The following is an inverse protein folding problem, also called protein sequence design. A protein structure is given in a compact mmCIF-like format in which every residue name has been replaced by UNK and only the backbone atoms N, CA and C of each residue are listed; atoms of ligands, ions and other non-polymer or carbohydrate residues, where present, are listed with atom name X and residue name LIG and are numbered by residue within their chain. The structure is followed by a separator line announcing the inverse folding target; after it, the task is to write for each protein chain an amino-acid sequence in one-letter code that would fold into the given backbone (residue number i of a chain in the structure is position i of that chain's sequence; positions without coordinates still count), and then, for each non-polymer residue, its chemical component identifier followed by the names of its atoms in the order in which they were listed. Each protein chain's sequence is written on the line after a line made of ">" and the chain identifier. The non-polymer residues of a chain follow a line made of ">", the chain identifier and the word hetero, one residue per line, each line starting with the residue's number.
data_IF_659317489964
#
_entry.id   IF_659317489964
#
_cell.length_a   1.000
_cell.length_b   1.000
_cell.length_c   1.000
_cell.angle_alpha   90.00
_cell.angle_beta   90.00
_cell.angle_gamma   90.00
#
_symmetry.space_group_name_H-M   'P 1'
#
loop_
_entity.id
_entity.type
_entity.pdbx_description
1 polymer ?
#
# COMPACT_ATOMS: atom_id res chain seq x y z
N UNK A 1 -3.55 28.82 -27.87
CA UNK A 1 -2.65 29.92 -28.58
C UNK A 1 -1.58 29.54 -29.54
N UNK A 2 -0.48 29.32 -29.14
CA UNK A 2 0.43 28.50 -30.17
C UNK A 2 0.04 27.47 -30.97
N UNK A 3 -0.81 26.72 -31.04
CA UNK A 3 -1.22 25.35 -31.99
C UNK A 3 -2.03 25.95 -32.28
N UNK A 4 -3.12 26.77 -31.77
CA UNK A 4 -4.30 27.61 -32.89
C UNK A 4 -3.46 28.32 -33.97
N UNK A 5 -2.18 29.43 -33.82
CA UNK A 5 -1.66 29.76 -34.49
C UNK A 5 -0.89 29.05 -35.75
N UNK A 6 -0.10 27.79 -35.31
CA UNK A 6 0.85 27.02 -35.88
C UNK A 6 -0.66 25.97 -36.86
N UNK A 7 -1.93 26.19 -36.76
CA UNK A 7 -3.06 25.64 -37.66
C UNK A 7 -3.19 24.16 -37.08
N UNK A 8 -2.61 24.12 -35.68
CA UNK A 8 -2.81 22.30 -35.28
C UNK A 8 -3.59 22.42 -33.89
N UNK A 9 -4.65 23.18 -34.25
CA UNK A 9 -5.79 23.03 -32.87
C UNK A 9 -7.13 23.88 -33.96
N UNK A 10 -8.38 23.86 -33.64
CA UNK A 10 -9.54 23.96 -34.02
C UNK A 10 -10.65 24.40 -32.93
N UNK A 11 -11.74 25.56 -33.06
CA UNK A 11 -12.60 25.52 -32.24
C UNK A 11 -13.37 25.03 -32.81
N UNK A 12 -14.31 23.55 -32.07
CA UNK A 12 -15.63 23.17 -32.78
C UNK A 12 -16.85 23.44 -31.61
N UNK A 13 -17.87 23.47 -32.71
CA UNK A 13 -19.06 23.86 -32.29
C UNK A 13 -19.96 22.55 -32.10
N UNK A 14 -19.56 21.21 -32.37
CA UNK A 14 -20.26 20.22 -32.22
C UNK A 14 -20.97 19.74 -30.87
N UNK A 15 -21.46 18.91 -30.90
CA UNK A 15 -22.36 18.02 -29.21
C UNK A 15 -20.89 17.15 -29.27
N UNK A 16 -20.80 16.62 -27.77
CA UNK A 16 -20.23 15.73 -27.75
C UNK A 16 -20.68 14.45 -27.96
N UNK A 17 -22.07 14.25 -28.16
CA UNK A 17 -21.74 13.27 -28.89
C UNK A 17 -21.90 13.19 -30.35
N UNK A 18 -21.76 13.90 -30.98
CA UNK A 18 -21.83 14.63 -32.26
C UNK A 18 -19.74 14.34 -32.63
N UNK A 19 -19.06 14.60 -31.74
CA UNK A 19 -17.48 14.26 -32.03
C UNK A 19 -17.68 13.35 -31.69
N UNK A 20 -18.06 12.47 -30.55
CA UNK A 20 -18.08 10.92 -30.55
C UNK A 20 -18.31 9.93 -31.45
N UNK A 21 -19.37 10.41 -32.23
CA UNK A 21 -19.56 9.36 -33.24
C UNK A 21 -19.01 9.44 -34.28
N UNK A 22 -18.26 11.02 -34.33
CA UNK A 22 -17.31 11.07 -35.85
C UNK A 22 -16.01 10.63 -35.11
N UNK A 23 -15.58 10.13 -34.18
CA UNK A 23 -14.47 9.32 -34.27
C UNK A 23 -14.21 8.34 -34.46
N UNK A 24 -15.57 7.72 -34.53
CA UNK A 24 -15.50 6.06 -35.71
C UNK A 24 -15.34 4.80 -34.43
N UNK A 25 -14.73 3.92 -34.78
CA UNK A 25 -14.64 2.80 -34.09
C UNK A 25 -12.54 2.46 -34.37
N UNK A 26 -12.39 1.12 -33.54
CA UNK A 26 -11.32 0.87 -33.58
C UNK A 26 -10.29 0.25 -35.43
N UNK A 27 -11.80 -0.22 -35.95
CA UNK A 27 -11.70 -0.84 -37.27
C UNK A 27 -11.87 0.20 -38.46
N UNK A 28 -12.65 1.23 -38.16
CA UNK A 28 -13.35 2.31 -38.98
C UNK A 28 -12.70 3.70 -38.73
N UNK A 29 -12.44 4.24 -39.77
CA UNK A 29 -11.94 5.81 -39.84
C UNK A 29 -13.11 6.74 -39.34
N UNK A 30 -12.34 7.56 -38.33
CA UNK A 30 -13.26 9.19 -38.08
C UNK A 30 -13.68 9.63 -39.54
N UNK A 31 -14.65 10.33 -39.30
CA UNK A 31 -15.08 11.45 -39.91
C UNK A 31 -14.96 13.12 -39.22
N UNK A 32 -14.34 13.67 -40.62
CA UNK A 32 -13.85 15.54 -40.23
C UNK A 32 -15.26 16.32 -39.84
N UNK A 33 -14.36 17.00 -38.80
CA UNK A 33 -15.42 18.10 -38.27
C UNK A 33 -15.53 19.15 -39.35
N UNK A 34 -16.91 19.51 -39.16
CA UNK A 34 -16.79 21.04 -40.58
C UNK A 34 -16.37 22.13 -40.45
N UNK A 35 -15.48 22.24 -39.10
CA UNK A 35 -14.93 23.38 -38.05
C UNK A 35 -13.56 22.75 -38.50
N UNK A 36 -13.14 21.58 -38.86
CA UNK A 36 -11.81 21.48 -38.89
C UNK A 36 -10.65 22.29 -39.59
N UNK A 37 -11.47 23.05 -40.07
CA UNK A 37 -10.31 23.52 -41.44
C UNK A 37 -11.12 25.52 -41.16
N UNK A 38 -11.61 25.77 -40.27
CA UNK A 38 -11.66 27.23 -39.87
C UNK A 38 -10.71 28.27 -39.74
N UNK A 39 -10.75 29.12 -40.21
CA UNK A 39 -9.81 29.85 -40.27
C UNK A 39 -9.26 30.25 -38.86
N UNK A 40 -7.76 30.69 -39.04
CA UNK A 40 -7.02 30.93 -37.52
C UNK A 40 -7.36 31.79 -36.91
N UNK A 41 -7.61 33.01 -37.35
CA UNK A 41 -8.00 34.38 -36.64
C UNK A 41 -9.23 34.26 -36.36
N UNK A 42 -10.76 33.21 -36.87
CA UNK A 42 -11.91 32.85 -36.35
C UNK A 42 -11.44 31.90 -35.15
N UNK A 43 -10.84 30.93 -34.99
CA UNK A 43 -10.55 29.90 -34.28
C UNK A 43 -9.94 30.90 -32.54
N UNK A 44 -8.62 31.99 -33.16
CA UNK A 44 -8.68 32.74 -31.87
C UNK A 44 -9.14 33.34 -31.43
N UNK A 45 -10.32 33.96 -32.20
CA UNK A 45 -11.43 34.91 -31.46
C UNK A 45 -12.42 33.92 -30.38
N UNK A 46 -12.92 33.05 -31.09
CA UNK A 46 -13.68 31.92 -30.39
C UNK A 46 -13.28 31.37 -29.26
N UNK A 47 -11.55 31.00 -28.90
CA UNK A 47 -10.98 30.60 -28.27
C UNK A 47 -10.90 31.78 -26.92
N UNK A 48 -11.00 32.76 -27.71
CA UNK A 48 -10.93 34.17 -26.17
C UNK A 48 -12.49 33.94 -25.49
N UNK A 49 -13.28 33.94 -26.64
CA UNK A 49 -14.12 33.93 -25.98
C UNK A 49 -15.04 32.89 -24.87
N UNK A 50 -14.31 31.38 -25.07
CA UNK A 50 -14.39 30.24 -24.24
C UNK A 50 -14.24 31.03 -22.86
N UNK A 51 -12.51 31.67 -23.01
CA UNK A 51 -11.98 32.02 -21.65
C UNK A 51 -12.77 32.88 -21.15
N UNK A 52 -13.25 33.88 -21.65
CA UNK A 52 -13.94 34.66 -21.01
C UNK A 52 -15.13 34.48 -20.38
N UNK A 53 -16.01 33.50 -21.22
CA UNK A 53 -17.15 33.21 -20.54
C UNK A 53 -18.63 33.85 -21.51
N UNK A 54 -18.15 33.96 -22.50
CA UNK A 54 -19.25 34.30 -23.25
C UNK A 54 -19.49 33.53 -24.17
N UNK A 55 -19.37 32.43 -24.22
CA UNK A 55 -19.65 31.09 -24.67
C UNK A 55 -20.13 30.35 -23.39
N UNK A 56 -21.36 29.51 -23.43
CA UNK A 56 -21.78 28.62 -22.25
C UNK A 56 -21.15 27.16 -22.57
N UNK A 57 -20.91 26.71 -21.36
CA UNK A 57 -20.64 25.07 -21.18
C UNK A 57 -21.53 24.52 -21.79
N UNK A 58 -20.33 23.61 -22.78
CA UNK A 58 -21.52 22.35 -23.10
C UNK A 58 -20.95 22.89 -24.99
N UNK A 59 -21.42 24.20 -25.64
CA UNK A 59 -21.13 24.59 -26.74
C UNK A 59 -20.15 24.82 -27.50
N UNK A 60 -19.03 24.84 -26.69
CA UNK A 60 -17.43 24.60 -28.18
C UNK A 60 -16.68 23.91 -26.83
N UNK A 61 -15.47 23.20 -28.11
CA UNK A 61 -14.26 22.39 -27.21
C UNK A 61 -13.02 23.04 -28.29
N UNK A 62 -12.01 23.49 -28.08
CA UNK A 62 -10.99 23.01 -28.32
C UNK A 62 -10.69 21.52 -28.35
N UNK A 63 -9.68 21.86 -30.28
CA UNK A 63 -9.51 20.14 -30.46
C UNK A 63 -8.33 20.21 -30.96
N UNK A 64 -7.43 19.47 -31.01
CA UNK A 64 -5.86 19.64 -31.53
C UNK A 64 -6.33 18.49 -33.26
N UNK A 65 -5.45 19.36 -33.80
CA UNK A 65 -6.11 19.18 -35.43
C UNK A 65 -4.60 17.58 -35.95
N UNK A 66 -4.83 16.64 -35.80
CA UNK A 66 -4.33 15.43 -35.60
C UNK A 66 -4.48 14.39 -36.57
N UNK A 67 -5.23 13.45 -36.96
CA UNK A 67 -5.34 12.03 -37.64
C UNK A 67 -6.45 11.79 -37.53
N UNK A 68 -7.92 11.50 -38.29
CA UNK A 68 -8.88 11.46 -38.07
C UNK A 68 -8.89 9.57 -37.99
N UNK A 69 -7.92 9.40 -39.37
CA UNK A 69 -8.13 8.22 -39.36
C UNK A 69 -6.92 7.39 -39.51
N UNK A 70 -6.39 7.56 -37.72
CA UNK A 70 -5.36 7.32 -37.03
C UNK A 70 -6.04 5.79 -36.60
N UNK A 71 -5.35 4.52 -36.43
CA UNK A 71 -5.93 3.24 -35.16
C UNK A 71 -5.64 3.76 -34.11
N UNK A 72 -5.04 4.45 -33.56
CA UNK A 72 -5.00 4.94 -31.76
C UNK A 72 -6.57 6.17 -32.41
N UNK A 73 -7.61 5.94 -31.66
CA UNK A 73 -8.27 6.61 -31.43
C UNK A 73 -7.93 7.88 -30.74
N UNK A 74 -7.07 8.49 -29.71
CA UNK A 74 -6.89 8.84 -29.03
C UNK A 74 -6.13 10.24 -29.98
N UNK A 75 -5.63 10.24 -31.05
CA UNK A 75 -5.00 10.75 -31.92
C UNK A 75 -6.40 11.23 -33.18
N UNK A 76 -7.78 10.82 -33.09
CA UNK A 76 -8.74 11.49 -33.80
C UNK A 76 -9.14 12.86 -33.60
N UNK A 77 -8.20 14.47 -33.88
CA UNK A 77 -8.56 15.38 -33.10
C UNK A 77 -9.15 15.30 -31.92
N UNK A 78 -8.30 15.18 -30.50
CA UNK A 78 -8.88 15.03 -28.97
C UNK A 78 -8.94 16.54 -28.54
N UNK A 79 -10.19 16.13 -27.87
CA UNK A 79 -10.62 17.49 -27.18
C UNK A 79 -9.34 17.81 -26.21
N UNK A 80 -9.08 19.67 -26.92
CA UNK A 80 -7.98 19.81 -25.56
C UNK A 80 -8.40 20.68 -24.50
N UNK A 81 -9.42 21.67 -24.77
CA UNK A 81 -10.31 22.84 -23.93
C UNK A 81 -11.39 22.44 -23.79
N UNK A 82 -12.25 22.42 -22.84
CA UNK A 82 -13.59 22.22 -22.79
C UNK A 82 -14.18 23.72 -21.77
N UNK A 83 -15.09 24.49 -21.89
CA UNK A 83 -15.88 25.61 -20.94
C UNK A 83 -16.48 24.85 -19.81
N UNK A 84 -16.25 25.04 -18.57
CA UNK A 84 -16.34 24.83 -17.23
C UNK A 84 -16.81 25.79 -16.59
N UNK A 85 -18.35 26.48 -16.24
CA UNK A 85 -19.07 27.97 -15.55
C UNK A 85 -19.72 27.40 -14.48
N UNK A 86 -20.20 26.24 -14.43
CA UNK A 86 -20.75 25.76 -13.04
C UNK A 86 -20.40 25.55 -12.11
N UNK A 87 -18.95 25.41 -12.18
CA UNK A 87 -18.19 25.16 -10.62
C UNK A 87 -16.87 25.89 -10.42
N UNK A 88 -16.78 26.41 -9.61
CA UNK A 88 -15.53 27.11 -9.16
C UNK A 88 -14.09 26.07 -9.23
N UNK A 89 -13.41 27.22 -9.65
CA UNK A 89 -12.01 26.31 -9.61
C UNK A 89 -11.29 26.51 -7.56
N UNK A 90 -11.14 25.42 -7.14
CA UNK A 90 -10.82 25.91 -5.62
C UNK A 90 -9.91 26.70 -5.46
N UNK A 91 -8.89 27.14 -5.90
CA UNK A 91 -7.81 28.36 -5.60
C UNK A 91 -8.30 29.98 -6.08
N UNK A 92 -8.43 29.28 -7.38
CA UNK A 92 -9.00 30.84 -8.65
C UNK A 92 -10.32 31.26 -8.65
N UNK A 93 -11.28 30.11 -8.13
CA UNK A 93 -13.19 30.73 -8.22
C UNK A 93 -12.96 30.20 -9.93
N UNK A 94 -13.81 31.52 -10.11
CA UNK A 94 -14.43 31.69 -11.92
C UNK A 94 -13.44 32.63 -12.29
N UNK A 95 -12.25 32.76 -12.38
CA UNK A 95 -11.37 33.45 -13.08
C UNK A 95 -11.40 32.95 -14.45
N UNK A 96 -11.18 31.80 -14.88
CA UNK A 96 -11.16 30.51 -15.75
C UNK A 96 -11.96 30.26 -16.28
N UNK A 97 -12.71 30.10 -17.16
CA UNK A 97 -13.77 29.43 -17.84
C UNK A 97 -13.25 28.16 -18.83
N UNK A 98 -12.22 28.95 -19.88
CA UNK A 98 -11.73 27.41 -20.16
C UNK A 98 -10.50 26.47 -19.51
N UNK A 99 -10.90 25.18 -19.46
CA UNK A 99 -10.21 24.05 -18.96
C UNK A 99 -9.77 22.94 -19.73
N UNK A 100 -7.94 23.06 -19.52
CA UNK A 100 -7.72 22.24 -20.50
C UNK A 100 -7.91 20.51 -19.83
N UNK A 101 -7.93 19.54 -21.13
CA UNK A 101 -8.28 17.92 -20.47
C UNK A 101 -7.17 17.53 -20.49
N UNK A 102 -7.20 15.96 -19.95
CA UNK A 102 -5.65 15.08 -19.14
C UNK A 102 -4.65 15.28 -19.93
N UNK A 103 -5.47 14.99 -21.31
CA UNK A 103 -4.01 14.27 -22.54
C UNK A 103 -3.34 15.41 -22.76
N UNK A 104 -4.07 16.40 -22.66
CA UNK A 104 -3.49 18.00 -23.15
C UNK A 104 -2.40 18.70 -21.95
N UNK A 105 -3.42 18.59 -20.21
CA UNK A 105 -2.29 19.10 -19.09
C UNK A 105 -1.43 18.38 -19.08
N UNK A 106 -1.03 17.11 -18.96
CA UNK A 106 -0.30 16.54 -18.15
C UNK A 106 0.73 16.40 -18.77
N UNK A 107 1.59 16.47 -20.50
CA UNK A 107 2.26 16.44 -20.80
C UNK A 107 2.91 17.98 -20.90
N UNK A 108 1.98 18.81 -20.77
CA UNK A 108 2.56 20.56 -20.64
C UNK A 108 2.89 20.68 -19.44
N UNK A 109 2.32 20.32 -18.27
CA UNK A 109 2.69 20.34 -16.64
C UNK A 109 3.91 19.66 -16.89
N UNK A 110 4.15 18.45 -17.33
CA UNK A 110 5.36 18.10 -16.85
C UNK A 110 7.22 18.27 -17.41
N UNK A 111 6.69 19.01 -18.75
CA UNK A 111 7.38 19.68 -19.87
C UNK A 111 7.83 20.95 -18.81
N UNK A 112 6.69 22.09 -18.55
CA UNK A 112 7.01 23.48 -18.11
C UNK A 112 7.75 22.87 -16.54
N UNK A 113 7.42 22.08 -15.84
CA UNK A 113 7.76 21.63 -14.72
C UNK A 113 9.35 20.87 -14.58
N UNK A 114 9.68 20.77 -15.40
CA UNK A 114 10.96 19.96 -15.79
C UNK A 114 10.94 18.67 -14.98
N UNK A 115 9.99 17.88 -14.75
CA UNK A 115 9.70 16.58 -14.99
C UNK A 115 10.21 15.67 -15.74
N UNK A 116 11.72 14.44 -15.01
CA UNK A 116 12.36 13.83 -16.35
C UNK A 116 11.34 12.60 -16.41
N UNK A 117 10.81 12.05 -15.69
CA UNK A 117 10.14 10.60 -16.01
C UNK A 117 8.53 11.12 -15.37
N UNK A 118 7.78 10.67 -15.94
CA UNK A 118 6.07 10.77 -15.77
C UNK A 118 5.39 9.42 -15.73
N UNK A 119 5.15 9.02 -14.34
CA UNK A 119 4.86 7.47 -13.64
C UNK A 119 3.46 7.38 -13.88
N UNK A 120 3.06 6.60 -14.31
CA UNK A 120 1.41 5.99 -15.14
C UNK A 120 1.17 4.50 -15.01
N UNK A 121 -0.17 4.67 -14.67
CA UNK A 121 -0.47 3.02 -15.10
C UNK A 121 -0.47 2.36 -16.44
N UNK A 122 -0.83 0.84 -16.40
CA UNK A 122 -1.13 0.79 -18.14
C UNK A 122 -2.14 1.20 -18.55
N UNK A 123 -2.96 1.63 -18.04
CA UNK A 123 -4.57 2.21 -19.73
C UNK A 123 -3.78 3.51 -20.04
N UNK A 124 -2.80 3.92 -19.62
CA UNK A 124 -2.03 5.27 -20.09
C UNK A 124 -0.94 4.88 -21.42
N UNK A 125 -0.54 3.58 -21.46
CA UNK A 125 0.27 2.80 -22.86
C UNK A 125 -0.55 3.68 -24.07
N UNK A 126 -1.96 3.28 -24.06
CA UNK A 126 -2.20 4.22 -25.77
C UNK A 126 -2.26 5.75 -25.61
N UNK A 127 -2.44 6.25 -24.74
CA UNK A 127 -2.45 7.39 -24.56
C UNK A 127 -0.65 8.32 -24.49
N UNK A 128 0.36 7.23 -24.26
CA UNK A 128 1.49 7.97 -24.61
C UNK A 128 1.75 8.46 -25.76
N UNK A 129 1.74 7.86 -27.05
CA UNK A 129 1.91 8.63 -28.32
C UNK A 129 1.35 10.02 -28.62
N UNK A 130 -0.07 10.34 -27.97
CA UNK A 130 -0.37 11.70 -27.65
C UNK A 130 0.47 12.68 -26.98
N UNK A 131 0.76 12.09 -25.75
CA UNK A 131 1.80 12.86 -24.81
C UNK A 131 2.66 13.20 -25.25
N UNK A 132 3.42 12.27 -26.14
CA UNK A 132 4.79 12.53 -27.34
C UNK A 132 4.11 13.63 -28.47
N UNK A 133 2.74 13.49 -28.48
CA UNK A 133 2.82 14.27 -29.70
C UNK A 133 2.80 15.77 -29.23
N UNK A 134 1.67 16.46 -27.91
CA UNK A 134 1.74 17.62 -27.52
C UNK A 134 3.23 17.93 -26.61
N UNK A 135 4.18 17.20 -26.50
CA UNK A 135 5.39 17.90 -25.96
C UNK A 135 6.09 18.45 -27.24
N UNK A 136 6.31 17.54 -28.85
CA UNK A 136 6.79 17.79 -29.78
C UNK A 136 6.32 19.19 -30.67
N UNK A 137 4.91 19.59 -29.87
CA UNK A 137 4.79 21.26 -30.31
C UNK A 137 5.38 22.10 -29.56
N UNK A 138 5.82 21.64 -28.00
CA UNK A 138 6.99 22.97 -27.48
C UNK A 138 7.90 22.83 -27.50
N UNK A 139 9.09 21.62 -28.06
CA UNK A 139 10.44 21.79 -27.97
C UNK A 139 11.31 23.03 -28.00
N UNK A 140 11.59 23.54 -27.61
CA UNK A 140 12.30 24.98 -27.26
C UNK A 140 13.28 24.41 -26.27
N UNK A 141 13.81 23.72 -25.84
CA UNK A 141 14.61 22.87 -24.84
C UNK A 141 15.31 21.48 -25.14
N UNK A 142 16.66 20.98 -25.11
CA UNK A 142 17.13 19.73 -25.19
C UNK A 142 16.26 18.71 -24.58
N UNK A 143 15.38 18.96 -23.13
CA UNK A 143 14.91 18.56 -21.96
C UNK A 143 13.77 17.83 -22.48
N UNK A 144 12.91 16.66 -22.07
CA UNK A 144 12.05 15.88 -22.59
C UNK A 144 11.87 14.79 -21.57
N UNK A 145 10.29 15.31 -21.30
CA UNK A 145 9.83 14.51 -20.15
C UNK A 145 10.02 12.88 -21.15
N UNK A 146 9.73 11.70 -19.92
CA UNK A 146 9.46 10.40 -20.60
C UNK A 146 8.35 9.70 -19.47
N UNK A 147 7.24 9.79 -20.18
CA UNK A 147 6.18 8.69 -19.53
C UNK A 147 6.22 7.33 -19.30
N UNK A 148 6.65 6.84 -18.77
CA UNK A 148 6.27 4.77 -18.18
C UNK A 148 5.13 4.40 -17.29
N UNK A 149 4.71 3.29 -18.21
CA UNK A 149 3.50 2.72 -17.64
C UNK A 149 4.09 1.45 -16.82
N UNK A 150 3.42 0.85 -16.12
CA UNK A 150 3.44 -0.30 -15.50
C UNK A 150 2.04 -0.55 -14.63
N UNK A 151 1.89 -2.05 -14.05
CA UNK A 151 0.70 -2.88 -13.60
C UNK A 151 0.41 -1.93 -12.49
N UNK A 152 -0.54 -2.18 -11.85
CA UNK A 152 -1.67 -1.92 -11.31
C UNK A 152 -0.88 -2.89 -10.23
N UNK A 153 -0.85 -2.77 -8.78
CA UNK A 153 -0.16 -3.95 -7.62
C UNK A 153 -1.58 -4.21 -7.17
N UNK A 154 -2.16 -5.43 -7.39
CA UNK A 154 -3.30 -6.38 -6.74
C UNK A 154 -2.78 -7.06 -6.03
N UNK A 155 -3.27 -7.39 -4.72
CA UNK A 155 -3.08 -7.88 -3.29
C UNK A 155 -4.27 -9.21 -3.48
N UNK A 156 -3.92 -10.90 -3.01
CA UNK A 156 -5.06 -11.74 -3.01
C UNK A 156 -5.58 -11.34 -1.20
N UNK A 157 -6.95 -11.30 -1.26
CA UNK A 157 -7.58 -10.98 0.38
C UNK A 157 -7.68 -9.24 0.35
N UNK A 158 -7.39 -8.57 -0.30
CA UNK A 158 -6.64 -7.12 -0.23
C UNK A 158 -8.07 -6.13 -1.52
N UNK A 159 -8.71 -5.29 -0.63
CA UNK A 159 -9.58 -4.11 -0.96
C UNK A 159 -8.54 -2.82 -1.83
N UNK A 160 -8.37 -3.04 -2.91
CA UNK A 160 -7.50 -1.64 -3.50
C UNK A 160 -8.31 -0.19 -3.84
N UNK A 161 -9.74 -0.78 -3.56
CA UNK A 161 -10.69 0.62 -4.25
C UNK A 161 -10.40 1.21 -3.07
N UNK A 162 -10.01 2.78 -3.62
CA UNK A 162 -10.42 3.74 -2.17
C UNK A 162 -11.86 4.33 -2.67
N UNK A 163 -13.05 3.89 -3.26
CA UNK A 163 -14.13 4.16 -3.19
C UNK A 163 -14.98 2.83 -2.29
N UNK A 164 -14.89 1.86 -2.21
CA UNK A 164 -15.05 0.58 -1.52
C UNK A 164 -14.49 1.09 0.01
N UNK A 165 -13.09 1.39 0.34
CA UNK A 165 -12.28 1.99 1.12
C UNK A 165 -13.29 2.92 2.29
N UNK A 166 -13.68 3.92 1.12
CA UNK A 166 -14.26 4.70 1.63
C UNK A 166 -15.92 4.50 2.12
N UNK A 167 -16.35 3.65 1.74
CA UNK A 167 -17.67 3.56 2.44
C UNK A 167 -17.44 2.41 3.53
N UNK A 168 -16.29 1.92 3.65
CA UNK A 168 -16.36 1.43 4.96
C UNK A 168 -16.31 2.66 5.93
N UNK A 169 -15.49 3.19 6.11
CA UNK A 169 -15.27 4.45 6.61
C UNK A 169 -16.38 5.32 6.87
N UNK A 170 -17.44 5.31 5.56
CA UNK A 170 -18.56 6.48 6.15
C UNK A 170 -19.55 5.34 6.59
N UNK A 171 -19.79 4.12 6.90
CA UNK A 171 -20.41 3.12 6.90
C UNK A 171 -20.22 2.98 8.78
N UNK A 172 -18.69 3.28 8.89
CA UNK A 172 -18.66 2.73 10.46
C UNK A 172 -17.75 1.92 11.11
N UNK A 173 -17.97 1.02 9.84
CA UNK A 173 -17.52 -0.98 9.81
C UNK A 173 -15.93 -0.59 9.93
N UNK A 174 -15.00 0.47 9.91
CA UNK A 174 -13.81 0.52 10.48
C UNK A 174 -13.69 2.04 11.16
N UNK A 175 -12.96 1.60 12.34
CA UNK A 175 -12.72 3.31 12.67
C UNK A 175 -12.18 4.60 12.21
N UNK A 176 -11.58 4.12 10.91
CA UNK A 176 -11.15 5.82 10.04
C UNK A 176 -10.11 4.78 9.19
N UNK A 177 -9.71 5.41 8.00
CA UNK A 177 -8.20 5.44 7.05
C UNK A 177 -7.22 4.84 7.71
N UNK A 178 -7.14 4.84 8.97
CA UNK A 178 -5.72 4.78 9.39
C UNK A 178 -5.80 3.29 10.28
N UNK A 179 -7.12 2.45 10.68
CA UNK A 179 -7.68 0.90 11.08
C UNK A 179 -6.87 0.11 10.27
N UNK A 180 -5.79 -0.74 11.46
CA UNK A 180 -5.51 -1.76 11.13
C UNK A 180 -5.90 -2.83 10.32
N UNK A 181 -7.24 -3.15 9.91
CA UNK A 181 -7.89 -3.61 8.89
C UNK A 181 -7.40 -2.96 7.55
N UNK A 182 -7.36 -2.02 7.46
CA UNK A 182 -7.44 -0.98 6.20
C UNK A 182 -5.77 -1.08 4.95
N UNK A 183 -5.89 -1.11 4.44
CA UNK A 183 -4.82 -1.55 3.32
C UNK A 183 -4.12 0.04 2.89
N UNK A 184 -4.37 0.75 3.59
CA UNK A 184 -3.59 1.75 4.00
C UNK A 184 -1.65 2.24 4.29
N UNK A 185 -1.02 2.85 4.09
CA UNK A 185 0.45 2.95 4.57
C UNK A 185 -0.16 3.26 5.91
N UNK A 186 -0.90 4.20 6.87
CA UNK A 186 -1.55 4.48 8.03
C UNK A 186 -1.98 2.90 8.57
N UNK A 187 -2.56 2.52 8.32
CA UNK A 187 -2.94 1.05 8.87
C UNK A 187 -2.67 0.12 9.01
N UNK A 188 -0.97 0.00 7.70
CA UNK A 188 0.31 -0.76 7.17
C UNK A 188 1.03 -0.76 8.68
N UNK A 189 1.33 0.95 9.05
CA UNK A 189 1.98 1.05 9.96
C UNK A 189 1.84 0.77 11.37
N UNK A 190 0.05 0.84 11.43
CA UNK A 190 -0.57 0.79 13.25
C UNK A 190 -0.60 -1.02 13.14
N UNK A 191 -0.61 -1.86 12.28
CA UNK A 191 -0.12 -2.95 11.99
C UNK A 191 0.96 -3.63 12.36
N UNK A 192 2.06 -2.78 12.24
CA UNK A 192 3.42 -3.16 12.75
C UNK A 192 4.08 -3.25 11.19
N UNK A 193 3.65 -2.69 9.88
CA UNK A 193 4.57 -2.59 9.01
C UNK A 193 5.63 -1.57 8.87
N UNK A 194 6.73 -1.94 8.85
CA UNK A 194 7.50 -0.69 8.72
C UNK A 194 7.91 -0.29 7.44
N UNK A 195 8.46 0.56 7.23
CA UNK A 195 8.81 1.47 5.76
C UNK A 195 9.92 0.17 4.94
N UNK A 196 11.00 -0.06 5.43
CA UNK A 196 11.57 -1.09 4.95
C UNK A 196 10.53 -2.68 4.86
N UNK A 197 9.77 -3.12 5.52
CA UNK A 197 9.23 -4.47 5.03
C UNK A 197 8.34 -3.90 4.00
N UNK A 198 7.95 -2.86 3.47
CA UNK A 198 7.19 -2.67 2.53
C UNK A 198 8.32 -2.20 1.30
N UNK A 199 9.15 -1.62 1.65
CA UNK A 199 10.47 -1.29 0.06
C UNK A 199 11.22 -2.66 -0.43
N UNK A 200 11.59 -3.98 0.39
CA UNK A 200 11.45 -5.13 0.61
C UNK A 200 10.38 -6.34 -0.19
N UNK A 201 9.18 -5.72 0.07
CA UNK A 201 8.32 -6.52 -0.26
C UNK A 201 8.07 -5.94 -2.23
N UNK A 202 8.26 -4.60 -2.27
CA UNK A 202 8.00 -4.11 -3.69
C UNK A 202 9.07 -4.28 -4.46
N UNK A 203 10.66 -4.21 -4.18
CA UNK A 203 11.66 -4.66 -4.44
C UNK A 203 11.58 -6.45 -4.80
N UNK A 204 11.55 -7.47 -4.42
CA UNK A 204 10.64 -8.56 -4.79
C UNK A 204 9.26 -9.01 -5.34
N UNK A 205 8.55 -8.11 -5.81
CA UNK A 205 7.87 -8.05 -7.17
C UNK A 205 8.49 -7.42 -8.14
N UNK A 206 9.24 -6.46 -7.95
CA UNK A 206 9.81 -5.45 -9.19
C UNK A 206 8.42 -4.90 -9.54
N UNK A 207 8.37 -4.33 -10.76
CA UNK A 207 7.80 -3.61 -11.91
C UNK A 207 7.21 -4.75 -12.89
N UNK A 208 6.47 -4.34 -13.37
CA UNK A 208 6.10 -5.13 -14.99
C UNK A 208 5.09 -4.11 -15.94
N UNK A 209 4.70 -4.67 -16.92
CA UNK A 209 3.72 -4.43 -17.93
C UNK A 209 2.87 -5.52 -18.15
N UNK A 210 2.78 -6.16 -17.68
CA UNK A 210 1.66 -7.63 -17.05
C UNK A 210 1.03 -7.14 -16.07
N UNK A 211 -0.47 -7.63 -16.24
CA UNK A 211 -1.39 -7.10 -14.79
C UNK A 211 -1.25 -9.13 -14.52
N UNK A 212 -1.18 -8.47 -12.73
CA UNK A 212 -0.82 -9.93 -11.87
C UNK A 212 -2.00 -9.82 -10.62
N UNK A 213 -2.00 -10.83 -10.15
CA UNK A 213 -2.29 -10.91 -8.38
C UNK A 213 -0.77 -11.37 -7.51
N UNK A 214 -0.79 -10.60 -6.77
CA UNK A 214 0.17 -10.95 -5.53
C UNK A 214 -0.09 -12.13 -4.27
N UNK A 215 0.40 -12.59 -4.49
CA UNK A 215 -0.02 -13.33 -2.17
C UNK A 215 0.47 -12.57 -1.76
N UNK A 216 -0.71 -12.06 -0.47
CA UNK A 216 -0.75 -11.54 0.71
C UNK A 216 0.65 -11.89 1.19
N UNK A 217 0.46 -12.84 1.44
CA UNK A 217 1.33 -13.86 2.17
C UNK A 217 3.25 -13.23 1.87
N UNK A 218 2.95 -12.81 0.96
CA UNK A 218 4.82 -12.30 0.25
C UNK A 218 4.77 -10.81 1.39
N UNK A 219 3.53 -10.00 1.64
CA UNK A 219 3.69 -9.04 2.08
C UNK A 219 4.04 -9.39 3.65
N UNK A 220 3.69 -10.51 4.14
CA UNK A 220 3.06 -10.19 5.38
C UNK A 220 4.99 -11.12 5.60
N UNK A 221 5.38 -12.24 4.86
CA UNK A 221 6.94 -12.67 4.76
C UNK A 221 7.57 -11.61 4.61
N UNK A 222 7.71 -10.33 3.73
CA UNK A 222 8.42 -9.04 4.21
C UNK A 222 8.81 -8.53 5.35
N UNK A 223 7.25 -8.66 5.95
CA UNK A 223 7.30 -8.02 7.47
C UNK A 223 7.74 -9.14 8.69
N UNK A 224 7.72 -10.35 8.57
CA UNK A 224 8.74 -11.25 9.27
C UNK A 224 9.83 -11.18 8.98
N UNK A 225 10.29 -11.15 8.18
CA UNK A 225 11.76 -11.06 7.53
C UNK A 225 12.52 -10.32 8.40
N UNK A 226 12.07 -8.53 7.79
CA UNK A 226 12.40 -7.57 8.53
C UNK A 226 12.35 -7.19 10.16
N UNK A 227 11.38 -7.95 10.72
CA UNK A 227 10.91 -7.84 12.14
C UNK A 227 12.15 -8.76 12.91
N UNK A 228 12.05 -10.01 12.14
CA UNK A 228 12.74 -10.88 13.23
C UNK A 228 14.27 -10.49 13.10
N UNK A 229 14.85 -9.50 12.33
CA UNK A 229 15.87 -8.72 12.25
C UNK A 229 16.38 -7.76 13.30
N UNK A 230 15.29 -6.89 13.74
CA UNK A 230 15.17 -5.67 14.44
C UNK A 230 14.38 -5.36 15.53
N UNK A 231 13.40 -6.45 15.62
CA UNK A 231 12.29 -6.05 16.44
C UNK A 231 12.97 -6.45 18.04
N UNK A 232 12.51 -6.06 18.78
CA UNK A 232 12.89 -6.75 20.23
C UNK A 232 11.70 -8.13 20.20
N UNK A 233 11.81 -8.95 21.02
CA UNK A 233 11.23 -10.41 21.29
C UNK A 233 11.06 -10.20 22.95
N UNK A 234 9.48 -10.60 23.27
CA UNK A 234 8.72 -10.42 24.31
C UNK A 234 7.97 -11.48 24.15
N UNK A 235 7.86 -12.48 25.46
CA UNK A 235 6.72 -13.58 25.50
C UNK A 235 5.49 -12.95 25.98
N UNK A 236 4.13 -13.08 25.43
CA UNK A 236 3.02 -12.90 26.00
C UNK A 236 2.42 -14.29 26.24
N UNK A 237 1.41 -14.61 27.32
CA UNK A 237 0.33 -15.37 27.23
C UNK A 237 -0.73 -14.92 27.48
N UNK A 238 -1.65 -15.69 26.32
CA UNK A 238 -3.03 -15.39 26.31
C UNK A 238 -3.89 -16.25 26.91
N UNK A 239 -3.62 -17.34 27.16
CA UNK A 239 -4.72 -18.09 27.59
C UNK A 239 -3.65 -19.09 28.80
N UNK A 240 -3.48 -18.36 29.71
CA UNK A 240 -2.60 -18.03 31.03
C UNK A 240 -3.13 -19.71 32.10
N UNK A 241 -1.99 -20.59 32.79
CA UNK A 241 -2.44 -21.40 33.65
C UNK A 241 -1.42 -20.89 34.34
N UNK A 242 -1.77 -21.05 35.44
CA UNK A 242 -0.97 -20.87 36.58
C UNK A 242 0.23 -22.02 36.79
N UNK A 243 1.48 -21.40 37.31
CA UNK A 243 2.76 -22.38 37.41
C UNK A 243 3.23 -21.75 38.67
N UNK A 244 3.23 -22.95 39.58
CA UNK A 244 4.05 -23.06 41.27
C UNK A 244 5.24 -23.48 40.88
N UNK A 245 6.04 -22.96 41.67
CA UNK A 245 7.52 -23.37 41.75
C UNK A 245 8.07 -24.30 43.08
N UNK A 246 7.44 -25.50 43.51
CA UNK A 246 7.27 -25.52 44.68
C UNK A 246 8.05 -25.26 46.03
N UNK A 247 9.48 -25.52 45.29
CA UNK A 247 11.07 -25.86 46.01
C UNK A 247 10.94 -24.49 45.77
N UNK A 248 11.05 -23.31 45.08
CA UNK A 248 11.25 -22.01 45.18
C UNK A 248 10.94 -21.01 46.54
N UNK A 249 11.95 -20.17 46.84
CA UNK A 249 11.68 -19.95 47.90
C UNK A 249 10.60 -18.78 48.23
N UNK A 250 9.47 -18.82 49.46
CA UNK A 250 8.27 -18.29 49.20
C UNK A 250 8.83 -16.76 49.28
N UNK A 251 7.84 -15.59 48.75
CA UNK A 251 8.55 -14.35 48.55
C UNK A 251 9.63 -13.54 48.12
N UNK A 252 10.58 -14.42 47.49
CA UNK A 252 11.62 -14.21 46.72
C UNK A 252 11.00 -14.08 45.60
N UNK A 253 12.19 -12.96 44.63
CA UNK A 253 11.96 -12.86 43.17
C UNK A 253 13.27 -12.43 42.61
N UNK A 254 13.80 -13.21 41.49
CA UNK A 254 14.68 -13.18 40.93
C UNK A 254 14.95 -12.19 39.45
N UNK A 255 15.40 -11.44 39.13
CA UNK A 255 16.34 -10.85 37.86
C UNK A 255 16.80 -11.75 37.10
N UNK A 256 15.78 -12.19 35.95
CA UNK A 256 16.98 -12.69 34.71
C UNK A 256 17.25 -11.58 33.62
N UNK A 257 18.02 -12.62 32.79
CA UNK A 257 18.59 -11.16 31.64
C UNK A 257 17.83 -12.35 30.52
N UNK A 258 17.00 -11.31 29.84
CA UNK A 258 16.55 -12.19 28.47
C UNK A 258 17.50 -11.37 27.20
N UNK A 259 17.51 -11.91 26.30
CA UNK A 259 18.24 -10.91 25.33
C UNK A 259 17.03 -10.45 24.30
N UNK A 260 17.08 -9.15 23.67
CA UNK A 260 16.00 -8.39 22.92
C UNK A 260 15.90 -8.59 21.58
N UNK A 261 16.54 -9.35 21.01
CA UNK A 261 16.87 -10.29 19.91
C UNK A 261 17.67 -10.89 19.35
N UNK A 262 17.79 -12.44 19.40
CA UNK A 262 19.20 -13.51 19.15
C UNK A 262 19.52 -13.02 17.77
N UNK A 263 19.15 -12.53 16.73
CA UNK A 263 19.54 -11.99 15.37
C UNK A 263 20.20 -10.96 15.43
N UNK A 264 20.42 -10.11 16.61
CA UNK A 264 21.15 -8.81 16.54
C UNK A 264 22.01 -8.80 17.97
N UNK A 265 22.95 -8.82 18.09
CA UNK A 265 24.46 -9.04 18.54
C UNK A 265 24.32 -8.11 19.66
N UNK A 266 23.71 -6.79 19.39
CA UNK A 266 23.79 -5.28 19.71
C UNK A 266 22.46 -5.15 20.43
N UNK A 267 21.58 -5.67 20.31
CA UNK A 267 20.16 -4.95 20.66
C UNK A 267 20.39 -5.35 22.24
N UNK A 268 21.03 -5.55 22.59
CA UNK A 268 21.06 -5.74 24.71
C UNK A 268 20.11 -7.35 25.18
N UNK A 269 20.15 -6.65 26.50
CA UNK A 269 19.37 -7.36 26.96
C UNK A 269 17.94 -6.86 28.20
N UNK A 270 16.90 -7.30 28.42
CA UNK A 270 16.05 -7.23 28.97
C UNK A 270 15.74 -7.51 30.45
N UNK A 271 15.32 -7.04 31.68
CA UNK A 271 15.02 -8.21 32.45
C UNK A 271 13.16 -8.63 33.04
N UNK A 272 13.44 -9.92 32.78
CA UNK A 272 12.61 -10.20 33.80
C UNK A 272 12.08 -10.81 34.79
N UNK A 273 11.28 -11.02 36.02
CA UNK A 273 11.44 -11.30 37.26
C UNK A 273 10.54 -13.39 36.64
N UNK A 274 11.64 -13.95 37.76
CA UNK A 274 11.66 -14.79 38.08
C UNK A 274 11.23 -15.02 39.98
N UNK A 275 9.76 -15.76 39.75
CA UNK A 275 9.55 -15.90 41.63
C UNK A 275 8.80 -17.57 41.34
N UNK A 276 8.04 -17.86 43.20
CA UNK A 276 7.60 -19.20 43.25
C UNK A 276 6.45 -19.12 42.13
N UNK A 277 5.54 -17.79 42.39
CA UNK A 277 4.29 -18.04 41.13
C UNK A 277 4.70 -17.43 39.70
N UNK A 278 4.22 -18.12 38.58
CA UNK A 278 4.41 -17.36 37.72
C UNK A 278 3.16 -18.08 36.44
N UNK A 279 2.73 -17.59 35.23
CA UNK A 279 2.09 -18.00 34.20
C UNK A 279 2.90 -18.61 33.39
N UNK A 280 2.31 -19.47 32.32
CA UNK A 280 2.38 -19.85 31.50
C UNK A 280 1.35 -20.10 30.20
N UNK A 281 1.68 -19.99 28.90
CA UNK A 281 0.48 -20.43 27.79
C UNK A 281 -0.31 -22.07 27.87
N UNK A 282 -1.20 -21.87 28.35
CA UNK A 282 -2.11 -23.47 28.58
C UNK A 282 -1.81 -24.74 27.60
N UNK A 283 -1.31 -24.31 26.17
CA UNK A 283 -1.11 -25.37 25.60
C UNK A 283 0.52 -25.72 25.35
N UNK A 284 1.17 -24.94 26.29
CA UNK A 284 2.56 -25.05 26.55
C UNK A 284 2.66 -26.95 27.15
N UNK A 285 1.21 -27.11 28.02
CA UNK A 285 1.21 -28.26 28.63
C UNK A 285 0.13 -29.34 28.59
N UNK A 286 0.64 -30.59 28.23
CA UNK A 286 0.03 -31.63 28.53
C UNK A 286 -0.27 -32.51 29.09
N UNK A 287 -1.30 -33.19 30.44
CA UNK A 287 -1.12 -34.24 31.00
C UNK A 287 -0.22 -35.95 30.23
N UNK A 288 -1.61 -36.24 29.08
CA UNK A 288 -1.43 -37.17 28.60
C UNK A 288 -0.26 -36.46 26.92
N UNK A 289 0.77 -36.79 26.78
CA UNK A 289 1.16 -36.20 25.32
C UNK A 289 1.50 -37.30 24.54
N UNK A 290 1.39 -37.11 22.98
CA UNK A 290 1.37 -37.52 22.14
C UNK A 290 3.18 -37.41 22.04
N UNK A 291 3.70 -38.47 21.10
CA UNK A 291 5.56 -38.67 20.89
C UNK A 291 6.09 -36.95 20.65
N UNK A 292 5.14 -36.72 19.73
CA UNK A 292 5.83 -35.61 19.41
C UNK A 292 5.46 -34.21 20.20
N UNK A 293 5.15 -34.16 21.44
CA UNK A 293 4.88 -33.20 21.94
C UNK A 293 6.46 -32.92 22.81
N UNK A 294 6.96 -31.61 22.63
CA UNK A 294 8.26 -31.25 22.93
C UNK A 294 8.02 -30.13 23.91
N UNK A 295 7.06 -30.27 25.13
CA UNK A 295 6.82 -29.18 25.87
C UNK A 295 6.42 -29.71 27.03
N UNK A 296 6.20 -28.82 28.28
CA UNK A 296 5.87 -29.45 29.53
C UNK A 296 5.23 -30.61 29.62
N UNK A 297 5.16 -32.10 30.20
CA UNK A 297 4.35 -32.81 30.32
C UNK A 297 4.46 -33.31 32.10
N UNK A 298 3.75 -34.30 32.73
CA UNK A 298 4.03 -34.73 34.00
C UNK A 298 4.57 -35.25 33.54
N UNK A 299 6.17 -35.20 35.27
CA UNK A 299 7.19 -35.99 35.01
C UNK A 299 8.38 -35.53 33.97
N UNK A 300 7.88 -34.48 33.07
CA UNK A 300 8.81 -33.96 32.19
C UNK A 300 9.49 -33.22 32.48
N UNK A 301 10.90 -32.27 31.96
CA UNK A 301 11.47 -31.58 32.10
C UNK A 301 11.46 -31.19 31.03
N UNK A 302 11.46 -29.19 31.44
CA UNK A 302 11.57 -28.24 30.21
C UNK A 302 12.47 -27.21 30.77
N UNK A 303 13.21 -26.42 29.78
CA UNK A 303 13.69 -25.20 30.43
C UNK A 303 12.62 -23.67 30.06
N UNK A 304 12.37 -22.87 31.24
CA UNK A 304 11.75 -21.78 31.09
C UNK A 304 12.22 -20.97 30.41
N UNK A 305 12.52 -20.10 29.61
CA UNK A 305 13.30 -19.21 28.76
C UNK A 305 13.93 -18.33 29.62
N UNK A 306 15.18 -18.46 29.55
CA UNK A 306 16.27 -17.57 30.23
C UNK A 306 15.90 -17.67 31.94
N UNK A 307 15.76 -19.27 32.13
CA UNK A 307 15.31 -19.13 33.61
C UNK A 307 15.93 -20.26 33.73
N UNK A 308 15.07 -21.27 34.52
CA UNK A 308 15.81 -22.58 35.49
C UNK A 308 15.30 -23.77 34.05
N UNK A 309 15.77 -24.61 34.45
CA UNK A 309 14.72 -26.42 34.04
C UNK A 309 13.82 -26.24 35.06
N UNK A 310 12.25 -27.13 34.59
CA UNK A 310 11.60 -27.34 35.54
C UNK A 310 10.92 -28.71 35.62
N UNK A 311 10.24 -29.32 36.19
CA UNK A 311 10.25 -30.72 35.94
C UNK A 311 8.34 -30.46 36.57
N UNK A 312 7.37 -30.89 36.01
CA UNK A 312 6.04 -30.89 36.61
C UNK A 312 5.49 -31.72 37.47
N UNK A 313 5.46 -32.03 38.26
CA UNK A 313 5.06 -32.91 39.47
C UNK A 313 3.08 -33.54 39.34
N UNK A 314 2.41 -32.36 39.56
CA UNK A 314 1.00 -32.77 39.43
C UNK A 314 0.46 -31.57 39.13
N UNK A 315 -0.98 -31.60 39.05
CA UNK A 315 -1.37 -30.45 38.46
C UNK A 315 -2.94 -30.25 39.24
N UNK A 316 -3.65 -29.38 39.38
CA UNK A 316 -5.09 -29.06 39.95
C UNK A 316 -5.62 -29.06 39.08
N UNK A 317 -7.34 -29.22 39.41
CA UNK A 317 -8.00 -28.94 38.27
C UNK A 317 -9.49 -28.47 38.51
N UNK A 318 -10.05 -27.96 38.10
CA UNK A 318 -11.31 -27.17 38.41
C UNK A 318 -13.01 -28.33 38.57
N UNK A 319 -13.76 -28.34 38.59
CA UNK A 319 -14.95 -29.07 38.54
C UNK A 319 -15.65 -29.43 37.41
N UNK A 320 -15.23 -28.67 36.44
CA UNK A 320 -15.05 -29.10 34.81
C UNK A 320 -13.93 -29.99 34.33
N UNK A 321 -12.75 -30.40 35.30
CA UNK A 321 -12.08 -31.13 34.70
C UNK A 321 -10.96 -30.22 33.85
N UNK A 322 -11.18 -28.77 33.98
CA UNK A 322 -9.57 -27.93 33.57
C UNK A 322 -8.85 -28.06 34.40
N UNK A 323 -7.35 -27.45 34.06
CA UNK A 323 -5.84 -27.67 34.53
C UNK A 323 -6.20 -26.01 34.84
N UNK A 324 -5.84 -25.85 35.95
CA UNK A 324 -6.24 -24.54 37.05
C UNK A 324 -4.99 -23.94 37.22
N UNK A 325 -4.00 -25.19 37.88
CA UNK A 325 -2.88 -25.00 38.58
C UNK A 325 -2.03 -25.92 37.97
N UNK A 326 -0.40 -26.19 38.20
CA UNK A 326 0.88 -26.67 37.83
C UNK A 326 1.61 -26.71 38.78
N UNK A 327 1.73 -27.64 39.30
CA UNK A 327 3.01 -27.98 40.08
C UNK A 327 4.36 -28.72 39.88
N UNK A 328 5.38 -27.63 39.97
CA UNK A 328 6.40 -28.22 39.25
C UNK A 328 7.96 -27.94 40.17
N UNK A 329 8.74 -28.65 40.28
CA UNK A 329 10.19 -28.09 40.88
C UNK A 329 11.31 -27.72 39.82
N UNK A 330 11.93 -27.15 40.45
CA UNK A 330 13.20 -26.31 39.38
C UNK A 330 14.09 -27.04 39.87
N UNK A 331 15.36 -27.06 38.89
CA UNK A 331 16.87 -27.61 38.85
C UNK A 331 17.32 -26.20 39.54
N UNK A 332 18.17 -26.11 40.34
CA UNK A 332 18.73 -24.55 41.13
C UNK A 332 20.10 -24.32 40.03
N UNK A 333 21.12 -25.72 40.05
CA UNK A 333 21.85 -25.69 38.96
C UNK A 333 21.86 -25.16 37.65
N UNK A 334 20.56 -25.34 37.29
CA UNK A 334 20.07 -25.09 35.96
C UNK A 334 20.28 -23.80 35.17
N UNK A 335 20.25 -22.79 35.87
CA UNK A 335 20.27 -21.24 35.95
C UNK A 335 21.17 -21.22 34.31
N UNK A 336 20.15 -20.59 33.21
CA UNK A 336 20.87 -20.10 32.25
C UNK A 336 22.03 -18.65 32.07
N UNK A 337 23.28 -19.10 32.33
CA UNK A 337 24.12 -18.63 31.61
C UNK A 337 24.70 -18.65 33.00
N UNK A 338 24.71 -19.24 33.86
CA UNK A 338 25.23 -19.84 35.07
C UNK A 338 26.93 -20.66 35.38
N UNK A 339 26.94 -20.92 33.89
CA UNK A 339 28.37 -22.10 32.96
C UNK A 339 28.35 -23.08 33.89
N UNK A 340 27.15 -23.26 34.42
CA UNK A 340 27.28 -24.75 35.39
C UNK A 340 26.86 -26.02 34.18
N UNK A 341 27.79 -27.49 34.53
CA UNK A 341 26.72 -28.66 33.69
C UNK A 341 25.69 -28.69 33.27
N UNK A 342 24.69 -28.52 34.32
CA UNK A 342 23.17 -28.50 34.13
C UNK A 342 22.61 -26.68 33.19
N UNK A 343 23.45 -26.37 33.31
CA UNK A 343 22.63 -25.10 33.04
C UNK A 343 23.26 -24.99 31.28
N UNK A 344 24.30 -25.93 30.70
CA UNK A 344 24.10 -26.00 29.64
C UNK A 344 22.87 -27.36 28.88
N UNK A 345 22.16 -27.78 29.61
CA UNK A 345 21.23 -29.04 29.46
C UNK A 345 19.71 -27.98 28.30
N UNK A 346 19.70 -28.81 27.65
CA UNK A 346 19.05 -27.77 26.35
C UNK A 346 17.29 -28.51 26.81
#
# INVERSE_FOLDING_TARGET
>A
VKLIKDGKAYVDEQSAEIIAKQKGTPTEPGTESPYRNRPIEENLTLFEKMNTGEIPEGAMVLRARIDMASPNMHFRDPIMYRVISSHPHHRTGFTWKAYPMYDYAHGQSDYFEGVTHSICTLEFVVHRPLYDWFIDQFQDTDYRPRQIEFNRLNITYTVMSKRKMLQLVQEGLVSGWDDPRMPTLCGLRRRGFTPQSIHNFIDKIGYTKVEGMIDIGLLEHSARETLNKTANRVSAVLDPVKLIITNYPEGQVEMMEAINNPEDENSGTHKIAFSRELWMEREDFMEEAPKKFFRLTIGGEVRLKSAYIIKANRVEKDENGEITTIYATYDEESKSGSGTEASMRK
#
